data_IF_401618952972
#
_entry.id   IF_401618952972
#
_cell.length_a   1.000
_cell.length_b   1.000
_cell.length_c   1.000
_cell.angle_alpha   90.00
_cell.angle_beta   90.00
_cell.angle_gamma   90.00
#
_symmetry.space_group_name_H-M   'P 1'
#
loop_
_entity.id
_entity.type
_entity.pdbx_description
1 polymer ?
#
# COMPACT_ATOMS: atom_id res chain seq x y z
N UNK A 1 -47.84 8.30 -12.55
CA UNK A 1 -49.16 7.93 -11.03
C UNK A 1 -48.48 9.56 -10.38
N UNK A 2 -47.04 9.77 -9.93
CA UNK A 2 -46.69 10.30 -9.36
C UNK A 2 -46.74 12.05 -9.38
N UNK A 3 -46.48 11.70 -10.53
CA UNK A 3 -46.47 13.33 -11.44
C UNK A 3 -48.27 14.72 -11.09
N UNK A 4 -48.95 13.25 -11.37
CA UNK A 4 -50.05 13.61 -11.24
C UNK A 4 -50.69 14.33 -10.03
N UNK A 5 -50.28 13.58 -9.05
CA UNK A 5 -50.10 14.39 -7.33
C UNK A 5 -49.83 15.23 -7.10
N UNK A 6 -48.40 15.06 -8.02
CA UNK A 6 -48.03 17.15 -7.63
C UNK A 6 -48.68 18.23 -7.73
N UNK A 7 -49.42 18.09 -9.08
CA UNK A 7 -49.80 19.43 -9.64
C UNK A 7 -50.75 19.16 -9.34
N UNK A 8 -52.01 18.56 -8.50
CA UNK A 8 -53.09 18.53 -8.12
C UNK A 8 -53.09 18.93 -6.32
N UNK A 9 -51.94 18.46 -5.82
CA UNK A 9 -51.41 19.09 -4.42
C UNK A 9 -50.98 20.63 -4.71
N UNK A 10 -50.56 21.39 -6.32
CA UNK A 10 -50.22 22.34 -6.42
C UNK A 10 -51.18 23.53 -6.93
N UNK A 11 -51.98 22.92 -7.44
CA UNK A 11 -53.39 23.55 -7.54
C UNK A 11 -54.68 23.68 -6.80
N UNK A 12 -54.62 22.50 -5.69
CA UNK A 12 -55.39 23.08 -4.67
C UNK A 12 -54.55 24.09 -3.37
N UNK A 13 -53.46 24.11 -3.54
CA UNK A 13 -52.45 25.15 -2.96
C UNK A 13 -52.85 26.61 -3.19
N UNK A 14 -52.91 26.67 -4.32
CA UNK A 14 -53.13 27.91 -5.19
C UNK A 14 -55.13 28.29 -4.98
N UNK A 15 -55.64 27.66 -5.07
CA UNK A 15 -57.13 27.87 -4.65
C UNK A 15 -56.79 28.62 -3.35
N UNK A 16 -56.43 27.70 -2.21
CA UNK A 16 -56.23 28.16 -0.98
C UNK A 16 -56.03 29.14 -0.41
N UNK A 17 -54.53 29.39 -1.12
CA UNK A 17 -54.13 31.24 -1.04
C UNK A 17 -54.86 32.33 -1.73
N UNK A 18 -55.59 32.10 -2.66
CA UNK A 18 -56.40 32.64 -3.89
C UNK A 18 -57.65 33.30 -2.63
N UNK A 19 -57.79 31.90 -2.22
CA UNK A 19 -58.81 32.08 -0.95
C UNK A 19 -58.89 33.21 -0.04
N UNK A 20 -57.22 33.24 0.99
CA UNK A 20 -56.47 33.59 1.71
C UNK A 20 -56.10 35.04 1.69
N UNK A 21 -56.37 35.44 0.40
CA UNK A 21 -55.91 36.74 0.07
C UNK A 21 -54.12 37.08 0.32
N UNK A 22 -53.96 35.50 0.52
CA UNK A 22 -52.04 35.52 0.69
C UNK A 22 -51.55 35.53 -0.45
N UNK A 23 -50.30 36.59 -1.09
CA UNK A 23 -49.62 36.38 -2.16
C UNK A 23 -48.78 35.14 -1.64
N UNK A 24 -48.49 34.62 -2.67
CA UNK A 24 -48.05 32.71 -3.20
C UNK A 24 -46.43 33.31 -2.81
N UNK A 25 -46.33 34.25 -3.81
CA UNK A 25 -44.91 34.35 -3.82
C UNK A 25 -43.97 35.01 -3.09
N UNK A 26 -44.49 35.90 -2.07
CA UNK A 26 -44.03 36.33 -0.43
C UNK A 26 -43.61 35.57 0.34
N UNK A 27 -45.24 34.61 0.65
CA UNK A 27 -44.76 33.13 1.27
C UNK A 27 -43.58 32.35 1.04
N UNK A 28 -43.81 32.18 -0.32
CA UNK A 28 -42.09 31.03 -0.97
C UNK A 28 -40.86 31.82 -0.79
N UNK A 29 -40.62 33.23 -0.86
CA UNK A 29 -39.91 34.12 -0.41
C UNK A 29 -39.14 33.86 1.00
N UNK A 30 -40.16 33.70 1.91
CA UNK A 30 -40.28 33.70 3.61
C UNK A 30 -39.65 32.62 4.04
N UNK A 31 -40.47 31.24 2.98
CA UNK A 31 -39.93 29.88 3.32
C UNK A 31 -38.68 29.82 3.61
N UNK A 32 -37.99 30.42 1.68
CA UNK A 32 -36.55 30.25 1.23
C UNK A 32 -35.45 30.96 2.31
N UNK A 33 -36.21 32.00 3.01
CA UNK A 33 -35.28 32.68 4.27
C UNK A 33 -35.35 31.78 5.39
N UNK A 34 -36.49 31.18 5.75
CA UNK A 34 -36.67 30.37 6.43
C UNK A 34 -35.64 28.91 6.95
N UNK A 35 -35.47 28.63 5.71
CA UNK A 35 -34.69 27.52 5.30
C UNK A 35 -33.50 27.60 5.33
N UNK A 36 -32.96 28.34 4.85
CA UNK A 36 -31.43 29.40 4.44
C UNK A 36 -31.21 29.58 6.07
N UNK A 37 -31.96 30.03 6.79
CA UNK A 37 -31.76 29.88 8.46
C UNK A 37 -31.57 29.02 9.18
N UNK A 38 -32.43 28.09 9.12
CA UNK A 38 -32.54 26.84 9.78
C UNK A 38 -31.20 26.21 9.29
N UNK A 39 -30.75 26.35 8.09
CA UNK A 39 -29.50 25.49 7.79
C UNK A 39 -28.31 26.06 8.42
N UNK A 40 -28.11 27.78 8.13
CA UNK A 40 -27.16 28.06 8.93
C UNK A 40 -26.86 27.62 10.70
N UNK A 41 -28.52 27.42 11.12
CA UNK A 41 -28.31 27.35 12.41
C UNK A 41 -27.68 25.62 13.17
N UNK A 42 -28.35 24.94 11.70
CA UNK A 42 -27.95 23.75 11.94
C UNK A 42 -26.35 23.44 11.70
N UNK A 43 -25.58 24.11 11.03
CA UNK A 43 -24.52 24.24 10.77
C UNK A 43 -23.14 24.77 12.04
N UNK A 44 -24.02 25.18 13.09
CA UNK A 44 -23.59 25.58 14.67
C UNK A 44 -23.98 24.89 15.89
N UNK A 45 -22.68 24.58 16.09
CA UNK A 45 -22.83 24.02 17.59
C UNK A 45 -23.93 24.49 18.76
N UNK A 46 -24.37 23.76 19.48
CA UNK A 46 -25.12 23.79 20.47
C UNK A 46 -24.43 24.99 21.86
N UNK A 47 -25.03 25.64 22.17
CA UNK A 47 -24.47 26.42 23.54
C UNK A 47 -24.00 25.61 24.46
N UNK A 48 -23.28 25.98 25.38
CA UNK A 48 -22.84 25.03 26.68
C UNK A 48 -24.28 24.41 27.73
N UNK A 49 -24.86 25.84 27.69
CA UNK A 49 -26.17 25.02 28.82
C UNK A 49 -26.82 24.18 28.38
N UNK A 50 -27.39 24.41 26.86
CA UNK A 50 -27.79 23.18 26.43
C UNK A 50 -27.34 21.93 26.05
N UNK A 51 -25.86 22.12 25.49
CA UNK A 51 -25.35 20.74 25.47
C UNK A 51 -25.43 20.08 26.69
N UNK A 52 -24.88 20.87 28.16
CA UNK A 52 -25.33 19.90 29.29
C UNK A 52 -26.33 19.38 29.62
N UNK A 53 -27.61 19.80 29.15
CA UNK A 53 -28.97 19.25 29.51
C UNK A 53 -29.02 18.33 28.73
N UNK A 54 -28.45 18.13 27.36
CA UNK A 54 -28.76 17.48 26.20
C UNK A 54 -28.33 15.75 27.10
N UNK A 55 -26.93 16.18 27.36
CA UNK A 55 -26.12 15.34 27.83
C UNK A 55 -26.32 14.65 29.16
N UNK A 56 -26.96 15.24 30.18
CA UNK A 56 -27.60 14.45 31.39
C UNK A 56 -28.78 14.00 30.96
N UNK A 57 -29.63 13.73 30.08
CA UNK A 57 -30.54 13.51 29.41
C UNK A 57 -30.66 12.67 28.76
N UNK A 58 -29.29 12.41 27.89
CA UNK A 58 -29.11 10.83 27.22
C UNK A 58 -27.87 10.54 27.90
N UNK A 59 -27.08 10.92 28.92
CA UNK A 59 -26.72 9.55 30.12
C UNK A 59 -26.61 8.97 31.16
N UNK A 60 -28.27 9.55 31.41
CA UNK A 60 -28.78 10.07 32.65
C UNK A 60 -27.69 10.30 33.66
N UNK A 61 -26.67 10.83 34.06
CA UNK A 61 -25.68 11.29 34.55
C UNK A 61 -25.67 12.86 34.62
N UNK A 62 -25.44 13.72 36.17
CA UNK A 62 -25.01 15.10 36.08
C UNK A 62 -24.07 15.26 36.02
N UNK A 63 -23.75 16.70 35.21
CA UNK A 63 -22.87 17.34 35.11
C UNK A 63 -22.61 18.60 35.89
N UNK A 64 -21.29 19.19 36.31
CA UNK A 64 -20.66 20.20 36.94
C UNK A 64 -21.69 21.23 36.74
N UNK A 65 -22.37 22.52 36.74
CA UNK A 65 -22.56 23.57 36.11
C UNK A 65 -21.80 24.20 35.53
N UNK A 66 -20.40 24.39 35.80
CA UNK A 66 -19.23 25.15 35.63
C UNK A 66 -18.68 23.80 34.19
N UNK A 67 -18.87 22.84 33.99
CA UNK A 67 -18.56 21.75 33.10
C UNK A 67 -18.14 22.57 31.43
N UNK A 68 -17.15 23.05 31.13
CA UNK A 68 -17.28 23.40 29.59
C UNK A 68 -16.96 22.08 28.53
N UNK A 69 -18.56 21.63 28.07
CA UNK A 69 -18.65 20.59 27.26
C UNK A 69 -17.72 21.35 26.19
N UNK A 70 -16.78 20.00 24.88
CA UNK A 70 -15.89 20.35 24.26
C UNK A 70 -15.16 19.22 24.05
N UNK A 71 -14.17 19.59 22.92
CA UNK A 71 -12.72 18.48 23.12
C UNK A 71 -12.36 18.03 24.12
N UNK A 72 -12.25 18.41 25.12
CA UNK A 72 -11.53 17.53 26.11
C UNK A 72 -12.49 17.29 27.41
N UNK A 73 -14.11 17.29 27.51
CA UNK A 73 -14.76 16.69 27.97
C UNK A 73 -14.09 15.28 28.30
N UNK A 74 -14.42 15.10 29.52
CA UNK A 74 -13.88 13.50 29.91
C UNK A 74 -15.12 12.52 29.45
N UNK A 75 -15.57 11.59 28.42
CA UNK A 75 -16.48 10.92 27.83
C UNK A 75 -15.67 9.33 27.64
N UNK A 76 -16.19 8.40 28.06
CA UNK A 76 -15.73 7.12 27.50
C UNK A 76 -15.92 6.36 26.16
N UNK A 77 -15.68 6.01 25.38
CA UNK A 77 -15.86 5.57 24.38
C UNK A 77 -16.97 5.20 24.07
N UNK A 78 -17.90 4.55 25.26
CA UNK A 78 -19.39 3.72 24.96
C UNK A 78 -20.28 4.93 25.23
N UNK A 79 -19.74 6.14 25.71
CA UNK A 79 -20.76 7.56 26.40
C UNK A 79 -20.68 8.32 25.11
N UNK A 80 -19.68 8.31 23.80
CA UNK A 80 -19.23 9.07 22.56
C UNK A 80 -20.35 7.96 21.65
N UNK A 81 -20.26 6.40 21.60
CA UNK A 81 -21.11 6.32 20.50
C UNK A 81 -22.91 6.36 21.11
N UNK A 82 -23.30 6.39 22.37
CA UNK A 82 -24.56 6.78 22.02
C UNK A 82 -24.82 8.00 21.69
N UNK A 83 -24.28 8.95 21.90
CA UNK A 83 -24.30 10.28 21.46
C UNK A 83 -24.23 10.68 20.22
N UNK A 84 -23.07 9.50 19.39
CA UNK A 84 -23.15 9.57 17.95
C UNK A 84 -23.97 9.27 17.13
N UNK A 85 -25.13 7.99 17.82
CA UNK A 85 -26.33 7.51 17.57
C UNK A 85 -27.14 8.31 17.29
N UNK A 86 -27.52 9.77 18.23
CA UNK A 86 -28.28 10.62 18.05
C UNK A 86 -28.54 11.38 16.49
N UNK A 87 -29.66 11.54 16.02
CA UNK A 87 -29.80 12.51 15.10
C UNK A 87 -29.43 13.88 14.99
N UNK A 88 -28.87 14.31 15.87
CA UNK A 88 -28.91 15.68 16.60
C UNK A 88 -27.61 16.31 16.38
N UNK A 89 -26.77 16.55 14.94
CA UNK A 89 -25.40 17.22 14.46
C UNK A 89 -24.70 18.20 15.57
N UNK A 90 -25.70 19.41 15.91
CA UNK A 90 -25.38 20.38 16.48
C UNK A 90 -24.61 19.70 18.47
N UNK A 91 -25.22 18.97 18.84
CA UNK A 91 -24.44 18.54 19.61
C UNK A 91 -23.04 17.90 19.63
N UNK A 92 -23.04 16.86 18.75
CA UNK A 92 -21.52 16.47 18.07
C UNK A 92 -21.17 16.92 17.43
N UNK A 93 -21.36 18.35 16.99
CA UNK A 93 -20.37 19.58 16.73
C UNK A 93 -19.85 20.10 17.62
N UNK A 94 -20.79 20.31 19.28
CA UNK A 94 -20.09 20.89 20.18
C UNK A 94 -18.90 19.72 20.65
N UNK A 95 -19.25 18.86 21.10
CA UNK A 95 -18.52 17.56 21.56
C UNK A 95 -17.05 17.42 20.68
N UNK A 96 -16.86 17.60 19.45
CA UNK A 96 -15.86 17.71 18.40
C UNK A 96 -15.03 18.50 18.31
N UNK A 97 -15.43 19.98 19.13
CA UNK A 97 -15.36 21.38 18.78
C UNK A 97 -15.39 21.86 17.49
N UNK A 98 -15.99 21.24 16.73
CA UNK A 98 -15.84 21.89 15.18
C UNK A 98 -17.19 22.70 15.09
N UNK A 99 -17.59 22.74 13.54
CA UNK A 99 -19.05 22.96 13.29
C UNK A 99 -18.56 22.80 11.69
N UNK A 100 -20.25 22.85 10.98
CA UNK A 100 -20.91 22.43 9.98
C UNK A 100 -20.05 22.61 8.71
N UNK A 101 -19.34 23.94 8.65
CA UNK A 101 -18.82 24.18 7.98
C UNK A 101 -17.28 23.93 7.73
N UNK A 102 -17.07 23.62 8.96
CA UNK A 102 -15.08 23.48 9.13
C UNK A 102 -15.02 21.99 8.90
N UNK A 103 -15.93 21.55 8.81
CA UNK A 103 -16.56 19.97 8.18
C UNK A 103 -15.99 19.36 6.67
N UNK A 104 -16.54 20.82 5.99
CA UNK A 104 -16.24 20.97 4.43
C UNK A 104 -14.61 21.04 3.88
N UNK A 105 -13.89 21.48 4.86
CA UNK A 105 -12.59 21.91 4.59
C UNK A 105 -11.48 20.18 4.82
N UNK A 106 -11.31 20.04 4.35
CA UNK A 106 -10.35 18.17 4.27
C UNK A 106 -8.59 18.74 5.44
N UNK A 107 -8.36 19.70 5.48
CA UNK A 107 -7.27 20.36 5.62
C UNK A 107 -7.51 20.59 7.56
N UNK A 108 -8.56 21.22 7.07
CA UNK A 108 -8.71 21.50 9.12
C UNK A 108 -9.57 20.55 10.01
N UNK A 109 -10.25 19.48 9.21
CA UNK A 109 -10.68 18.17 9.42
C UNK A 109 -9.34 16.91 9.91
N UNK A 110 -8.30 17.01 8.87
CA UNK A 110 -7.26 16.81 8.93
C UNK A 110 -6.04 16.85 10.52
N UNK A 111 -6.03 18.71 10.63
CA UNK A 111 -5.40 19.10 11.63
C UNK A 111 -6.17 18.91 13.03
N UNK A 112 -7.68 18.91 12.93
CA UNK A 112 -8.03 18.39 14.67
C UNK A 112 -7.99 17.02 14.70
N UNK A 113 -8.23 16.11 13.72
CA UNK A 113 -7.81 14.54 13.66
C UNK A 113 -6.60 14.33 14.43
N UNK A 114 -5.35 15.24 13.45
CA UNK A 114 -4.35 14.80 14.38
C UNK A 114 -4.02 15.09 15.47
N UNK A 115 -4.84 16.08 16.65
CA UNK A 115 -4.66 16.72 17.50
C UNK A 115 -5.17 15.92 18.38
N UNK A 116 -6.16 14.66 18.24
CA UNK A 116 -6.85 13.79 19.02
C UNK A 116 -6.02 12.46 18.70
N UNK A 117 -5.40 12.94 17.92
CA UNK A 117 -4.25 11.29 17.33
C UNK A 117 -3.19 11.04 18.57
N UNK A 118 -2.58 12.78 18.56
CA UNK A 118 -1.54 13.40 19.62
C UNK A 118 -2.00 13.32 20.78
N UNK A 119 -2.94 13.17 21.64
CA UNK A 119 -3.51 13.14 22.71
C UNK A 119 -4.35 11.36 22.64
N UNK A 120 -4.04 10.58 21.99
CA UNK A 120 -4.30 8.95 22.50
C UNK A 120 -5.68 9.06 21.93
N UNK A 121 -6.66 9.82 21.66
CA UNK A 121 -8.30 9.85 21.33
C UNK A 121 -8.20 9.37 20.32
N UNK A 122 -8.57 8.25 19.70
CA UNK A 122 -8.65 7.56 18.60
C UNK A 122 -10.12 7.63 18.30
N UNK A 123 -10.99 7.36 19.05
CA UNK A 123 -12.61 7.26 19.11
C UNK A 123 -12.97 8.79 18.55
N UNK A 124 -12.96 9.80 18.79
CA UNK A 124 -13.13 11.47 18.44
C UNK A 124 -12.66 11.24 16.64
N UNK A 125 -11.37 10.94 17.09
CA UNK A 125 -10.61 10.75 15.54
C UNK A 125 -11.70 10.20 14.85
N UNK A 126 -12.13 9.28 14.90
CA UNK A 126 -12.45 8.49 14.04
C UNK A 126 -13.65 9.31 13.61
N UNK A 127 -15.10 9.71 14.83
CA UNK A 127 -16.33 10.59 14.83
C UNK A 127 -15.73 11.41 13.96
N UNK A 128 -14.90 12.03 13.82
CA UNK A 128 -14.48 13.80 13.38
C UNK A 128 -14.54 13.70 12.03
N UNK A 129 -13.93 12.36 11.59
CA UNK A 129 -13.64 12.40 10.23
C UNK A 129 -14.69 11.55 9.75
N UNK A 130 -15.40 10.59 10.38
CA UNK A 130 -16.36 10.32 9.97
C UNK A 130 -17.58 10.91 9.64
N UNK A 131 -18.20 12.07 10.31
CA UNK A 131 -18.50 13.05 10.27
C UNK A 131 -18.98 14.20 9.42
N UNK A 132 -17.37 14.21 8.49
CA UNK A 132 -16.60 15.06 7.50
C UNK A 132 -17.32 14.03 6.09
N UNK A 133 -17.36 12.80 5.99
CA UNK A 133 -17.53 12.15 4.82
C UNK A 133 -16.49 12.19 4.30
N UNK A 134 -16.99 12.68 2.64
CA UNK A 134 -16.25 12.77 1.66
C UNK A 134 -14.61 13.53 1.72
N UNK A 135 -15.28 14.31 2.39
CA UNK A 135 -14.33 15.90 3.08
C UNK A 135 -13.08 15.13 4.23
N UNK A 136 -13.50 13.97 4.87
CA UNK A 136 -12.96 13.20 5.92
C UNK A 136 -11.58 12.62 5.76
N UNK A 137 -11.90 11.90 4.10
CA UNK A 137 -10.98 10.96 3.55
C UNK A 137 -9.56 11.13 4.08
N UNK A 138 -9.68 12.36 3.80
CA UNK A 138 -7.67 12.96 4.01
C UNK A 138 -7.25 12.74 5.17
N UNK A 139 -8.53 12.70 6.41
CA UNK A 139 -7.95 12.47 7.82
C UNK A 139 -8.07 11.06 8.20
N UNK A 140 -9.07 10.37 7.52
CA UNK A 140 -9.07 8.72 8.00
C UNK A 140 -7.60 8.09 7.43
N UNK A 141 -6.94 9.05 5.95
CA UNK A 141 -5.81 8.05 5.47
C UNK A 141 -4.74 8.63 6.77
N UNK A 142 -4.61 10.25 7.46
CA UNK A 142 -4.03 10.17 8.69
C UNK A 142 -4.31 8.93 9.76
N UNK A 143 -5.15 9.03 10.16
CA UNK A 143 -5.55 8.00 11.21
C UNK A 143 -5.46 6.47 10.87
N UNK A 144 -5.15 6.14 9.66
CA UNK A 144 -4.69 4.73 9.12
C UNK A 144 -3.35 4.80 9.28
N UNK A 145 -2.46 5.51 8.66
CA UNK A 145 -1.39 6.30 9.17
C UNK A 145 -0.69 5.68 10.29
N UNK A 146 -1.41 6.21 10.87
CA UNK A 146 -1.22 6.20 12.77
C UNK A 146 -1.20 5.21 13.13
N UNK A 147 -2.82 4.11 12.85
CA UNK A 147 -2.87 2.73 13.46
C UNK A 147 -1.88 1.89 13.04
N UNK A 148 -1.52 1.64 11.79
CA UNK A 148 -0.52 1.12 10.75
C UNK A 148 0.85 1.66 11.85
N UNK A 149 1.37 2.56 12.00
CA UNK A 149 2.47 2.90 12.53
C UNK A 149 2.57 1.84 14.19
N UNK A 150 1.81 2.08 14.45
CA UNK A 150 1.60 1.13 15.87
C UNK A 150 0.92 -0.13 15.71
N UNK A 151 0.95 -0.93 14.53
CA UNK A 151 1.31 -2.64 13.81
C UNK A 151 -0.21 -2.10 14.67
N UNK A 152 -1.61 -1.67 14.61
CA UNK A 152 -2.98 -2.20 15.16
C UNK A 152 -3.96 -2.14 13.65
N UNK A 153 -3.21 -3.16 12.86
CA UNK A 153 -3.77 -3.65 11.37
C UNK A 153 -5.16 -4.10 11.93
N UNK A 154 -5.71 -4.61 12.41
CA UNK A 154 -7.22 -5.04 13.11
C UNK A 154 -8.37 -3.71 12.91
N UNK A 155 -7.73 -2.71 13.78
CA UNK A 155 -8.49 -1.76 14.31
C UNK A 155 -8.67 -0.76 12.49
N UNK A 156 -7.39 -0.83 12.03
CA UNK A 156 -7.00 0.25 10.67
C UNK A 156 -8.25 -0.50 9.70
N UNK A 157 -8.12 -1.76 9.74
CA UNK A 157 -8.95 -2.99 8.43
C UNK A 157 -10.53 -2.18 9.31
N UNK A 158 -10.87 -2.60 10.15
CA UNK A 158 -12.35 -2.20 10.92
C UNK A 158 -13.04 -0.63 10.43
N UNK A 159 -11.67 0.31 10.41
CA UNK A 159 -11.85 1.62 9.57
C UNK A 159 -12.09 1.84 8.33
N UNK A 160 -11.17 0.80 7.74
CA UNK A 160 -11.28 0.56 6.24
C UNK A 160 -12.22 0.06 5.61
N UNK A 161 -12.93 -0.77 6.34
CA UNK A 161 -14.68 -1.12 6.15
C UNK A 161 -15.85 -0.94 6.65
N UNK A 162 -15.69 0.44 7.62
CA UNK A 162 -16.40 1.77 7.98
C UNK A 162 -16.51 2.50 6.36
N UNK A 163 -15.57 2.60 5.98
CA UNK A 163 -15.89 3.32 4.59
C UNK A 163 -16.56 2.76 3.30
N UNK A 164 -16.68 1.75 3.28
CA UNK A 164 -17.27 1.25 2.45
C UNK A 164 -19.05 0.96 3.04
N UNK A 165 -18.85 0.54 4.24
CA UNK A 165 -20.39 0.98 4.85
C UNK A 165 -21.18 2.54 4.77
N UNK A 166 -20.56 3.28 4.65
CA UNK A 166 -20.94 4.50 4.41
C UNK A 166 -20.39 4.88 2.76
N UNK A 167 -20.69 4.37 2.15
CA UNK A 167 -20.39 4.35 0.63
C UNK A 167 -19.68 5.65 0.13
N UNK A 168 -18.37 5.72 0.93
CA UNK A 168 -17.43 6.79 0.98
C UNK A 168 -15.91 5.85 0.05
N UNK A 169 -16.16 6.59 -1.03
CA UNK A 169 -15.01 5.46 -1.75
C UNK A 169 -13.17 6.06 -1.22
N UNK A 170 -12.55 4.90 -0.87
CA UNK A 170 -11.20 5.12 -0.56
C UNK A 170 -10.48 5.68 -2.02
N UNK A 171 -10.02 6.60 -1.42
CA UNK A 171 -8.89 7.07 -2.89
C UNK A 171 -7.64 6.65 -2.64
N UNK A 172 -6.67 6.31 -4.15
CA UNK A 172 -5.33 6.03 -4.37
C UNK A 172 -4.06 6.23 -3.23
N UNK A 173 -4.91 7.21 -2.60
CA UNK A 173 -3.78 7.47 -1.03
C UNK A 173 -4.23 6.93 -0.50
N UNK A 174 -5.22 6.40 0.48
CA UNK A 174 -5.92 5.88 1.11
C UNK A 174 -5.77 4.29 1.09
N UNK A 175 -5.40 3.89 0.09
CA UNK A 175 -5.23 2.46 -0.74
C UNK A 175 -3.63 1.96 -0.48
N UNK A 176 -2.52 3.29 -1.03
CA UNK A 176 -1.51 2.81 -1.11
C UNK A 176 -1.17 2.76 0.88
N UNK A 177 -1.61 3.76 1.73
CA UNK A 177 -1.36 3.37 2.80
C UNK A 177 -1.96 2.44 3.73
N UNK A 178 -2.93 1.76 3.06
CA UNK A 178 -3.36 0.07 3.61
C UNK A 178 -2.23 -0.82 3.02
N UNK A 179 -2.13 -0.84 1.71
CA UNK A 179 -0.78 -1.86 1.10
C UNK A 179 0.37 -1.34 2.06
N UNK A 180 1.13 -0.04 2.01
CA UNK A 180 2.49 0.43 2.40
C UNK A 180 3.06 0.18 3.93
N UNK A 181 1.26 0.42 5.10
CA UNK A 181 1.76 0.92 5.87
C UNK A 181 2.14 -0.39 7.03
N UNK A 182 2.29 -1.67 6.86
CA UNK A 182 2.88 -2.79 7.34
C UNK A 182 4.22 -2.88 7.05
N UNK A 183 4.49 -2.09 5.73
CA UNK A 183 6.23 -2.58 5.17
C UNK A 183 6.71 -1.05 5.86
N UNK A 184 6.50 -0.53 6.49
CA UNK A 184 7.38 0.55 6.79
C UNK A 184 8.43 0.49 8.21
N UNK A 185 7.39 0.36 8.68
CA UNK A 185 8.32 0.38 10.42
C UNK A 185 9.27 -0.98 10.64
N UNK A 186 9.80 -1.63 9.73
CA UNK A 186 10.70 -2.50 9.92
C UNK A 186 12.24 -1.75 8.98
N UNK A 187 12.81 -0.87 10.33
CA UNK A 187 14.10 -1.09 10.71
C UNK A 187 14.44 -2.59 11.14
N UNK A 188 14.29 -3.65 10.33
CA UNK A 188 14.68 -4.42 10.60
C UNK A 188 16.09 -5.01 9.74
N UNK A 189 17.31 -5.77 10.66
CA UNK A 189 18.13 -5.51 10.09
C UNK A 189 18.32 -7.30 9.01
N UNK A 190 18.86 -6.88 7.94
CA UNK A 190 18.64 -8.26 7.29
C UNK A 190 18.59 -9.40 7.30
N UNK A 191 18.44 -9.88 8.86
CA UNK A 191 19.05 -10.90 9.37
C UNK A 191 17.56 -11.36 10.37
N UNK A 192 16.61 -10.47 10.16
CA UNK A 192 15.47 -11.18 11.27
C UNK A 192 14.60 -12.21 11.02
N UNK A 193 14.43 -13.14 10.94
CA UNK A 193 13.50 -14.40 9.83
C UNK A 193 11.87 -14.43 10.41
N UNK A 194 11.66 -13.12 10.86
CA UNK A 194 10.00 -13.15 12.11
C UNK A 194 9.36 -12.61 10.40
N UNK A 195 8.14 -12.72 9.39
CA UNK A 195 7.50 -12.18 8.77
C UNK A 195 6.39 -10.88 9.70
N UNK A 196 6.90 -9.87 9.55
CA UNK A 196 6.40 -8.77 10.02
C UNK A 196 4.76 -8.67 9.54
N UNK A 197 4.03 -9.40 8.39
CA UNK A 197 2.93 -9.17 7.66
C UNK A 197 2.97 -10.66 8.14
N UNK A 198 1.51 -10.89 9.01
CA UNK A 198 0.94 -12.73 8.94
C UNK A 198 0.09 -12.87 7.40
N UNK A 199 0.07 -14.09 7.39
CA UNK A 199 -0.38 -14.59 6.08
C UNK A 199 -1.70 -14.70 5.77
N UNK A 200 -2.58 -14.36 6.91
CA UNK A 200 -4.02 -14.20 6.67
C UNK A 200 -3.98 -11.87 6.36
N UNK A 201 -3.26 -11.80 7.14
CA UNK A 201 -3.21 -10.14 6.70
C UNK A 201 -2.56 -9.90 5.35
N UNK A 202 -1.99 -10.73 4.46
CA UNK A 202 -1.38 -10.71 3.02
C UNK A 202 -2.63 -10.91 2.48
N UNK A 203 -3.29 -12.11 2.50
CA UNK A 203 -4.59 -12.59 2.37
C UNK A 203 -5.98 -11.61 2.27
N UNK A 204 -5.60 -10.92 3.43
CA UNK A 204 -6.93 -9.25 3.57
C UNK A 204 -6.51 -8.19 2.42
N UNK A 205 -4.98 -8.10 2.27
CA UNK A 205 -4.09 -7.07 1.14
C UNK A 205 -4.61 -7.50 0.26
N UNK A 206 -4.49 -8.74 -0.28
CA UNK A 206 -4.69 -9.10 -1.72
C UNK A 206 -6.36 -9.12 -2.28
N UNK A 207 -7.27 -9.00 -1.18
CA UNK A 207 -8.49 -9.39 -1.36
C UNK A 207 -9.14 -7.59 -1.52
N UNK A 208 -8.93 -6.56 -0.80
CA UNK A 208 -8.81 -5.55 -0.82
C UNK A 208 -8.39 -4.70 -2.62
N UNK A 209 -7.20 -5.27 -3.00
CA UNK A 209 -6.79 -4.80 -4.22
C UNK A 209 -7.79 -5.17 -5.02
N UNK A 210 -8.02 -6.69 -5.06
CA UNK A 210 -8.90 -7.33 -6.25
C UNK A 210 -10.41 -6.69 -5.99
N UNK A 211 -10.78 -6.49 -5.06
CA UNK A 211 -12.19 -5.88 -4.84
C UNK A 211 -11.97 -4.20 -5.53
N UNK A 212 -11.17 -3.56 -5.28
CA UNK A 212 -10.53 -2.38 -6.16
C UNK A 212 -10.05 -2.04 -7.34
N UNK A 213 -9.72 -3.04 -7.49
CA UNK A 213 -9.66 -3.35 -9.14
C UNK A 213 -11.02 -3.53 -10.02
N UNK A 214 -11.96 -4.21 -9.19
CA UNK A 214 -13.28 -4.19 -10.07
C UNK A 214 -14.47 -3.17 -10.08
N UNK A 215 -14.34 -2.25 -8.79
CA UNK A 215 -14.65 -1.13 -8.19
C UNK A 215 -14.61 0.57 -8.43
N UNK A 216 -12.86 0.46 -8.34
CA UNK A 216 -12.68 1.89 -8.71
C UNK A 216 -11.07 1.60 -9.42
N UNK A 217 -11.43 0.96 -10.20
CA UNK A 217 -10.09 0.41 -11.28
C UNK A 217 -9.03 1.93 -11.44
N UNK A 218 -9.90 3.12 -11.74
CA UNK A 218 -9.35 4.26 -12.01
C UNK A 218 -8.33 4.63 -10.66
N UNK A 219 -8.76 4.68 -9.66
CA UNK A 219 -7.47 4.80 -7.93
C UNK A 219 -6.60 3.68 -8.02
N UNK A 220 -6.25 2.91 -8.86
CA UNK A 220 -5.49 2.06 -9.05
C UNK A 220 -4.03 2.46 -9.95
N UNK A 221 -3.05 1.75 -9.21
CA UNK A 221 -1.72 2.16 -10.27
C UNK A 221 -0.58 1.30 -9.76
N UNK A 222 0.77 1.48 -10.38
CA UNK A 222 1.29 0.61 -10.55
C UNK A 222 2.52 0.84 -9.20
N UNK A 223 2.39 1.79 -8.46
CA UNK A 223 2.58 2.19 -7.16
C UNK A 223 1.98 1.30 -5.76
N UNK A 224 0.46 0.92 -6.22
CA UNK A 224 -0.57 0.13 -5.40
C UNK A 224 0.29 -1.24 -5.40
N UNK A 225 0.98 -1.76 -6.58
CA UNK A 225 1.36 -2.93 -6.96
C UNK A 225 2.59 -3.36 -6.65
N UNK A 226 3.54 -2.32 -6.22
CA UNK A 226 4.60 -2.32 -5.83
C UNK A 226 4.52 -2.40 -4.50
N UNK A 227 3.65 -1.50 -3.96
CA UNK A 227 3.73 -1.71 -2.36
C UNK A 227 3.06 -2.78 -1.53
N UNK A 228 2.17 -3.51 -2.79
CA UNK A 228 1.68 -5.02 -2.22
C UNK A 228 3.20 -6.37 -2.51
N UNK A 229 3.55 -6.03 -3.67
CA UNK A 229 4.50 -6.85 -3.86
C UNK A 229 5.44 -7.07 -2.63
N UNK A 230 6.19 -5.98 -2.38
CA UNK A 230 6.80 -5.19 -1.15
C UNK A 230 6.07 -6.28 0.31
N UNK A 231 4.94 -6.04 0.58
CA UNK A 231 4.19 -6.53 1.50
C UNK A 231 4.13 -8.48 1.86
N UNK A 232 3.57 -8.98 -0.01
CA UNK A 232 3.92 -10.49 0.10
C UNK A 232 4.83 -10.69 0.23
N UNK A 233 6.21 -10.01 0.13
CA UNK A 233 7.83 -10.31 0.50
C UNK A 233 7.81 -10.62 1.67
N UNK A 234 7.77 -9.59 2.08
CA UNK A 234 7.53 -9.58 4.07
C UNK A 234 6.51 -10.58 5.02
N UNK A 235 5.77 -10.98 3.65
CA UNK A 235 5.17 -11.86 4.53
C UNK A 235 5.35 -13.52 4.38
N UNK A 236 6.26 -13.38 3.56
CA UNK A 236 6.96 -14.79 2.61
C UNK A 236 5.83 -15.37 1.84
N UNK A 237 4.66 -14.68 1.05
CA UNK A 237 3.58 -15.35 0.88
C UNK A 237 4.17 -14.70 -0.94
N UNK A 238 5.16 -15.21 -1.69
CA UNK A 238 5.61 -15.53 -3.13
C UNK A 238 4.47 -15.59 -4.07
N UNK A 239 3.29 -16.52 -3.83
CA UNK A 239 2.06 -17.27 -4.20
C UNK A 239 1.14 -16.06 -4.61
N UNK A 240 1.17 -15.16 -3.40
CA UNK A 240 -0.07 -13.88 -3.88
C UNK A 240 0.99 -12.90 -4.56
N UNK A 241 2.15 -12.61 -4.43
CA UNK A 241 2.67 -11.72 -5.40
C UNK A 241 2.84 -12.29 -7.04
N UNK A 242 2.75 -13.58 -7.16
CA UNK A 242 2.47 -14.28 -8.59
C UNK A 242 1.12 -13.59 -9.15
N UNK A 243 0.05 -14.20 -8.31
CA UNK A 243 -1.06 -13.95 -8.51
C UNK A 243 -1.56 -12.64 -8.68
N UNK A 244 -1.00 -11.45 -7.67
CA UNK A 244 -1.00 -10.25 -7.85
C UNK A 244 -0.69 -9.77 -9.70
N UNK A 245 1.02 -10.40 -9.92
CA UNK A 245 1.59 -9.68 -10.92
C UNK A 245 0.85 -10.12 -12.14
N UNK A 246 0.08 -11.29 -12.41
CA UNK A 246 -0.77 -11.68 -13.22
C UNK A 246 -2.25 -10.87 -13.74
N UNK A 247 -2.64 -10.95 -12.34
CA UNK A 247 -3.94 -10.15 -12.42
C UNK A 247 -3.66 -8.41 -12.45
N UNK A 248 -2.51 -7.78 -12.56
CA UNK A 248 -2.28 -6.51 -12.69
C UNK A 248 -1.93 -6.79 -14.24
N UNK A 249 -1.36 -7.76 -14.79
CA UNK A 249 -0.78 -8.09 -15.97
C UNK A 249 -1.94 -8.07 -17.05
N UNK A 250 -2.76 -8.89 -17.07
CA UNK A 250 -4.34 -8.37 -17.40
C UNK A 250 -4.59 -8.13 -18.11
N UNK A 251 -5.01 -7.03 -17.22
CA UNK A 251 -5.77 -5.47 -17.28
C UNK A 251 -5.31 -4.93 -18.29
N UNK A 252 -6.05 -4.36 -19.23
CA UNK A 252 -5.82 -2.95 -19.65
C UNK A 252 -5.49 -1.97 -19.14
N UNK A 253 -5.33 -1.86 -18.07
CA UNK A 253 -4.86 -0.35 -17.63
C UNK A 253 -3.77 0.01 -17.57
N UNK A 254 -3.19 0.74 -18.30
CA UNK A 254 -1.97 1.42 -18.77
C UNK A 254 -1.82 1.78 -17.20
N UNK A 255 -2.25 2.17 -16.14
CA UNK A 255 -1.74 2.79 -14.76
C UNK A 255 -1.19 1.60 -14.00
N UNK A 256 -1.21 0.18 -14.35
CA UNK A 256 -1.08 -0.67 -13.71
C UNK A 256 0.41 -1.33 -14.25
N UNK A 257 0.52 -0.52 -15.71
CA UNK A 257 1.68 -1.35 -16.48
C UNK A 257 3.28 -1.73 -15.51
N UNK A 258 3.81 -2.89 -15.00
CA UNK A 258 4.97 -3.37 -14.25
C UNK A 258 6.23 -2.29 -14.93
N UNK A 259 6.70 -1.83 -13.78
CA UNK A 259 7.77 -0.89 -13.87
C UNK A 259 8.83 -1.25 -13.54
N UNK A 260 9.70 -0.72 -13.70
CA UNK A 260 11.41 -0.87 -13.60
C UNK A 260 11.58 -1.71 -11.87
N UNK A 261 10.66 -1.16 -11.19
CA UNK A 261 10.38 -1.30 -9.47
C UNK A 261 9.36 -2.68 -9.04
N UNK A 262 8.13 -2.82 -10.15
CA UNK A 262 7.76 -3.93 -10.11
C UNK A 262 8.54 -4.93 -10.57
N UNK A 263 9.10 -5.48 -11.54
CA UNK A 263 10.49 -6.43 -11.60
C UNK A 263 11.16 -6.72 -10.69
N UNK A 264 11.88 -5.51 -9.97
CA UNK A 264 12.91 -5.61 -9.43
C UNK A 264 12.05 -5.99 -7.98
N UNK A 265 10.65 -6.27 -7.32
CA UNK A 265 10.24 -6.90 -6.38
C UNK A 265 9.63 -8.02 -6.86
N UNK A 266 9.48 -8.33 -7.57
CA UNK A 266 8.47 -9.66 -8.02
C UNK A 266 10.21 -10.93 -8.10
N UNK A 267 11.43 -10.60 -8.73
CA UNK A 267 12.24 -11.21 -8.66
C UNK A 267 12.47 -11.84 -7.24
N UNK A 268 12.72 -10.41 -6.22
CA UNK A 268 12.55 -10.48 -4.88
C UNK A 268 11.75 -11.44 -4.21
N UNK A 269 10.35 -11.70 -4.64
CA UNK A 269 9.55 -12.74 -4.07
C UNK A 269 9.78 -14.16 -4.42
N UNK A 270 9.93 -13.94 -6.06
CA UNK A 270 10.24 -15.53 -6.53
C UNK A 270 11.89 -16.17 -6.02
N UNK A 271 12.79 -15.23 -5.59
CA UNK A 271 14.17 -15.54 -5.18
C UNK A 271 13.09 -16.81 -3.59
N UNK A 272 12.26 -16.52 -2.79
CA UNK A 272 11.72 -16.73 -1.73
C UNK A 272 10.91 -17.74 -1.68
N UNK A 273 10.63 -18.31 -3.33
CA UNK A 273 9.51 -19.12 -3.15
C UNK A 273 10.03 -20.74 -3.44
N UNK A 274 9.70 -21.30 -2.65
CA UNK A 274 9.86 -23.04 -2.42
C UNK A 274 9.10 -24.06 -2.87
N UNK A 275 7.65 -23.31 -2.71
CA UNK A 275 6.77 -25.13 -3.09
C UNK A 275 6.65 -25.34 -4.85
N UNK A 276 7.47 -24.27 -5.62
CA UNK A 276 7.60 -24.48 -6.80
C UNK A 276 8.44 -23.34 -7.35
N UNK A 277 9.75 -24.62 -7.05
CA UNK A 277 11.30 -23.79 -7.12
C UNK A 277 11.36 -23.78 -9.04
N UNK A 278 11.02 -24.93 -9.84
CA UNK A 278 10.95 -24.81 -10.89
C UNK A 278 10.25 -23.74 -11.87
N UNK A 279 9.32 -23.76 -11.57
CA UNK A 279 8.35 -22.41 -12.01
C UNK A 279 8.48 -21.19 -11.59
N UNK A 280 9.01 -21.10 -10.57
CA UNK A 280 10.20 -19.87 -10.11
C UNK A 280 11.00 -19.55 -10.99
N UNK A 281 12.06 -20.13 -11.39
CA UNK A 281 12.93 -19.97 -12.02
C UNK A 281 13.00 -20.06 -13.64
N UNK A 282 11.94 -20.43 -14.11
CA UNK A 282 11.06 -20.17 -15.55
C UNK A 282 10.57 -19.02 -15.50
N UNK A 283 9.77 -18.51 -14.63
CA UNK A 283 9.03 -17.05 -14.28
C UNK A 283 10.60 -16.23 -14.73
N UNK A 284 10.95 -16.41 -13.58
CA UNK A 284 12.51 -15.16 -13.38
C UNK A 284 13.18 -15.14 -15.04
N UNK A 285 13.43 -16.42 -15.81
CA UNK A 285 13.63 -15.86 -16.87
C UNK A 285 12.82 -15.56 -17.87
N UNK A 286 11.64 -15.66 -18.19
CA UNK A 286 10.47 -14.92 -18.83
C UNK A 286 10.36 -13.96 -19.02
N UNK A 287 10.35 -13.59 -17.13
CA UNK A 287 10.08 -11.98 -17.02
C UNK A 287 10.86 -11.62 -17.34
N UNK A 288 12.76 -12.06 -16.93
CA UNK A 288 13.79 -11.00 -17.48
C UNK A 288 14.02 -11.04 -19.07
N UNK A 289 13.64 -12.04 -20.29
CA UNK A 289 13.58 -12.07 -21.56
C UNK A 289 12.81 -10.21 -21.55
N UNK A 290 11.24 -9.87 -21.45
CA UNK A 290 10.41 -9.58 -21.29
C UNK A 290 10.89 -8.27 -21.11
N UNK A 291 11.64 -7.59 -19.65
CA UNK A 291 12.68 -6.88 -19.33
C UNK A 291 13.37 -6.22 -20.64
N UNK A 292 14.13 -6.79 -20.49
CA UNK A 292 15.65 -6.72 -21.89
C UNK A 292 15.14 -6.38 -23.21
N UNK A 293 13.41 -6.66 -23.54
CA UNK A 293 12.74 -6.62 -24.91
C UNK A 293 11.99 -5.25 -24.72
N UNK A 294 11.97 -4.54 -23.50
CA UNK A 294 10.98 -3.66 -23.50
C UNK A 294 11.62 -2.43 -23.56
N UNK A 295 11.84 -1.14 -24.18
CA UNK A 295 12.48 -0.11 -24.48
C UNK A 295 12.45 0.86 -22.95
N UNK A 296 11.14 1.05 -22.65
CA UNK A 296 10.39 1.69 -21.53
C UNK A 296 11.25 1.31 -20.43
N UNK A 297 11.79 0.02 -20.17
CA UNK A 297 12.20 0.29 -18.89
C UNK A 297 13.73 -0.22 -19.28
N UNK A 298 14.68 1.10 -17.98
CA UNK A 298 15.65 1.29 -17.86
C UNK A 298 16.25 0.45 -16.84
N UNK A 299 16.69 -1.16 -17.12
CA UNK A 299 17.84 -1.67 -16.13
C UNK A 299 18.61 -0.90 -16.19
N UNK A 300 18.31 -1.09 -14.24
CA UNK A 300 19.60 -0.44 -13.27
C UNK A 300 20.51 -1.70 -12.29
N UNK A 301 21.36 -1.60 -11.85
CA UNK A 301 22.07 -2.44 -10.87
C UNK A 301 21.04 -3.18 -9.88
N UNK A 302 20.19 -2.50 -9.46
CA UNK A 302 19.29 -3.07 -8.74
C UNK A 302 18.57 -4.30 -8.77
N UNK A 303 17.59 -3.83 -10.12
CA UNK A 303 16.93 -5.24 -10.78
C UNK A 303 17.90 -6.26 -11.34
N UNK A 304 18.99 -6.03 -11.43
CA UNK A 304 20.46 -7.02 -11.93
C UNK A 304 20.67 -8.00 -10.45
N UNK A 305 20.81 -7.44 -9.76
CA UNK A 305 21.31 -7.84 -8.15
C UNK A 305 19.84 -8.51 -7.86
N UNK A 306 18.48 -8.18 -7.75
CA UNK A 306 17.50 -8.93 -7.40
C UNK A 306 17.27 -9.87 -8.19
N UNK A 307 17.31 -9.91 -9.83
CA UNK A 307 17.30 -11.09 -10.77
C UNK A 307 18.46 -12.06 -10.39
N UNK A 308 19.45 -11.67 -10.18
CA UNK A 308 20.71 -12.53 -10.16
C UNK A 308 20.75 -13.71 -8.93
N UNK A 309 20.02 -12.88 -7.93
CA UNK A 309 19.97 -13.43 -6.31
C UNK A 309 18.82 -14.81 -6.03
N UNK A 310 17.81 -14.81 -7.35
CA UNK A 310 16.98 -16.14 -7.36
C UNK A 310 18.02 -17.21 -7.37
N UNK A 311 19.05 -16.90 -8.51
CA UNK A 311 20.29 -18.17 -8.81
C UNK A 311 21.33 -18.35 -7.59
N UNK A 312 21.79 -16.87 -7.39
CA UNK A 312 23.02 -17.32 -6.01
C UNK A 312 22.72 -17.74 -4.77
N UNK A 313 21.26 -17.75 -4.60
CA UNK A 313 20.61 -18.74 -3.23
C UNK A 313 19.94 -19.96 -3.92
N UNK A 314 20.25 -20.40 -4.89
CA UNK A 314 19.94 -21.67 -5.11
C UNK A 314 20.58 -23.09 -4.54
N UNK A 315 19.62 -24.34 -4.18
CA UNK A 315 20.68 -25.43 -4.05
C UNK A 315 21.04 -26.13 -5.14
N UNK A 316 21.02 -25.40 -6.17
CA UNK A 316 21.40 -26.30 -7.53
C UNK A 316 22.71 -25.85 -8.33
N UNK A 317 23.39 -26.34 -8.30
CA UNK A 317 24.90 -26.18 -8.72
C UNK A 317 25.02 -25.67 -10.16
N UNK A 318 23.44 -26.11 -10.94
CA UNK A 318 23.78 -26.02 -12.53
C UNK A 318 23.33 -24.30 -12.45
N UNK A 319 22.07 -24.32 -11.58
CA UNK A 319 22.07 -22.13 -11.01
C UNK A 319 22.59 -21.57 -10.58
N UNK A 320 23.58 -22.06 -9.87
CA UNK A 320 25.00 -21.47 -9.09
C UNK A 320 26.08 -20.91 -10.32
N UNK A 321 26.35 -21.76 -10.98
CA UNK A 321 26.98 -21.82 -11.79
C UNK A 321 26.21 -20.63 -13.17
N UNK A 322 24.95 -20.54 -13.72
CA UNK A 322 24.26 -19.83 -14.29
C UNK A 322 24.33 -18.67 -13.30
N UNK A 323 24.16 -18.13 -12.29
CA UNK A 323 24.42 -16.84 -11.63
C UNK A 323 25.72 -16.43 -11.86
N UNK A 324 27.02 -17.26 -11.71
CA UNK A 324 28.47 -16.53 -12.20
C UNK A 324 28.04 -16.12 -13.48
N UNK A 325 27.73 -16.48 -14.55
CA UNK A 325 27.32 -16.14 -15.78
C UNK A 325 27.08 -14.78 -15.80
N UNK A 326 25.98 -14.93 -15.21
CA UNK A 326 25.03 -13.65 -14.89
C UNK A 326 25.26 -12.23 -14.25
N UNK A 327 26.74 -12.76 -13.32
CA UNK A 327 27.29 -11.57 -12.63
C UNK A 327 28.66 -11.20 -13.78
N UNK A 328 29.02 -12.18 -14.20
CA UNK A 328 29.99 -11.35 -15.03
C UNK A 328 29.50 -10.86 -16.03
N UNK A 329 28.57 -10.98 -16.89
CA UNK A 329 27.86 -10.42 -17.68
C UNK A 329 27.59 -9.02 -17.85
N UNK A 330 27.01 -8.91 -15.97
CA UNK A 330 26.39 -7.67 -15.88
C UNK A 330 26.94 -6.41 -15.35
N UNK A 331 28.55 -7.15 -14.47
CA UNK A 331 28.81 -6.47 -13.82
C UNK A 331 30.71 -6.35 -13.73
N UNK A 332 31.37 -5.21 -13.78
CA UNK A 332 32.56 -5.20 -13.85
C UNK A 332 33.41 -6.17 -13.05
N UNK A 333 33.06 -7.31 -13.18
CA UNK A 333 34.11 -8.17 -11.59
C UNK A 333 35.43 -8.92 -12.47
N UNK A 334 35.33 -9.25 -13.59
CA UNK A 334 36.21 -9.91 -14.25
C UNK A 334 36.97 -9.47 -15.42
N UNK A 335 37.96 -9.97 -15.62
CA UNK A 335 38.51 -9.89 -16.83
C UNK A 335 37.68 -10.26 -17.92
N UNK A 336 38.09 -9.17 -19.01
CA UNK A 336 37.14 -9.47 -20.49
C UNK A 336 37.16 -11.16 -20.96
N UNK A 337 38.31 -12.17 -21.09
CA UNK A 337 38.62 -13.09 -21.01
C UNK A 337 37.85 -14.14 -20.30
N UNK A 338 37.47 -14.19 -18.78
CA UNK A 338 36.62 -14.75 -17.66
C UNK A 338 34.93 -14.77 -18.45
N UNK A 339 34.55 -13.84 -19.12
CA UNK A 339 33.36 -13.65 -19.20
C UNK A 339 32.90 -14.42 -20.15
N UNK A 340 33.39 -15.13 -21.07
CA UNK A 340 32.87 -16.47 -21.85
C UNK A 340 32.98 -17.59 -21.50
N UNK A 341 33.64 -17.75 -20.30
CA UNK A 341 34.40 -19.12 -19.92
C UNK A 341 33.17 -19.99 -18.91
N UNK A 342 33.27 -21.39 -19.93
CA UNK A 342 32.19 -21.92 -19.21
C UNK A 342 32.52 -22.44 -17.80
N UNK A 343 31.39 -23.05 -17.09
CA UNK A 343 32.02 -23.40 -15.75
C UNK A 343 31.04 -24.72 -15.40
N UNK A 344 31.92 -25.61 -14.59
CA UNK A 344 31.83 -27.07 -14.84
C UNK A 344 30.91 -27.11 -13.53
N UNK A 345 29.86 -27.07 -13.75
CA UNK A 345 28.90 -27.45 -12.67
C UNK A 345 28.90 -28.88 -11.72
N UNK A 346 29.79 -29.68 -12.18
CA UNK A 346 30.15 -30.88 -11.43
C UNK A 346 31.09 -30.75 -10.12
N UNK A 347 32.34 -29.57 -10.77
CA UNK A 347 33.06 -29.42 -9.89
C UNK A 347 33.12 -28.37 -9.11
N UNK A 348 32.59 -28.80 -7.50
CA UNK A 348 32.31 -27.75 -6.29
C UNK A 348 32.51 -28.38 -5.05
N UNK A 349 32.85 -27.53 -3.99
CA UNK A 349 33.12 -27.88 -2.59
C UNK A 349 31.29 -28.18 -1.87
N UNK A 350 31.10 -29.55 -1.91
CA UNK A 350 29.75 -29.99 -1.00
C UNK A 350 29.71 -28.94 -0.03
N UNK A 351 30.71 -28.56 0.72
CA UNK A 351 30.48 -28.04 2.38
C UNK A 351 29.73 -26.65 2.14
N UNK A 352 30.05 -26.02 1.44
CA UNK A 352 29.59 -24.70 0.85
C UNK A 352 28.34 -24.55 -0.12
N UNK A 353 27.55 -25.63 -0.42
CA UNK A 353 26.61 -25.46 -1.14
C UNK A 353 25.34 -25.41 -0.12
N UNK A 354 24.68 -24.30 0.14
CA UNK A 354 23.07 -24.42 0.73
C UNK A 354 22.37 -25.54 0.79
N UNK A 355 21.87 -25.91 2.03
CA UNK A 355 20.82 -26.99 2.35
C UNK A 355 19.51 -26.15 2.26
N UNK A 356 18.42 -27.45 1.31
CA UNK A 356 16.87 -26.53 1.56
C UNK A 356 16.09 -27.13 0.78
N UNK A 357 15.25 -26.70 -0.28
CA UNK A 357 14.34 -27.17 -0.89
C UNK A 357 14.52 -26.18 -2.74
N UNK A 358 15.09 -25.80 -2.68
CA UNK A 358 15.88 -24.79 -3.81
C UNK A 358 16.32 -25.47 -4.79
N UNK A 359 16.37 -26.84 -4.96
CA UNK A 359 16.81 -27.52 -5.87
C UNK A 359 15.85 -28.02 -7.36
N UNK A 360 16.49 -27.94 -8.16
CA UNK A 360 15.29 -28.54 -9.42
C UNK A 360 15.67 -29.86 -9.82
N UNK A 361 14.39 -31.08 -9.96
CA UNK A 361 14.92 -32.28 -10.23
C UNK A 361 15.93 -32.70 -11.37
N UNK A 362 16.63 -33.84 -11.18
CA UNK A 362 18.11 -34.04 -11.93
C UNK A 362 17.78 -34.24 -13.50
N UNK A 363 16.29 -35.07 -14.02
CA UNK A 363 16.08 -35.48 -14.84
C UNK A 363 15.57 -34.02 -16.05
N UNK A 364 15.67 -33.30 -15.54
CA UNK A 364 14.94 -31.86 -16.17
C UNK A 364 16.81 -31.21 -16.93
N UNK A 365 16.67 -31.02 -18.29
CA UNK A 365 18.08 -30.57 -18.29
C UNK A 365 17.76 -28.65 -18.52
N UNK A 366 18.50 -28.27 -16.97
CA UNK A 366 17.66 -26.97 -17.10
C UNK A 366 18.24 -25.73 -17.71
N UNK A 367 19.51 -25.96 -18.74
CA UNK A 367 19.83 -25.16 -19.90
C UNK A 367 19.10 -25.03 -20.95
N UNK A 368 18.39 -26.17 -21.52
CA UNK A 368 17.53 -25.97 -22.51
C UNK A 368 16.16 -25.91 -22.31
N UNK A 369 15.85 -26.37 -21.38
CA UNK A 369 14.17 -26.53 -21.03
C UNK A 369 13.68 -24.99 -19.99
N UNK A 370 14.66 -24.54 -18.98
CA UNK A 370 14.12 -23.54 -18.38
C UNK A 370 14.91 -22.19 -18.64
N UNK A 371 16.63 -22.28 -18.84
CA UNK A 371 17.22 -20.78 -18.55
C UNK A 371 17.08 -20.11 -19.88
N UNK A 372 17.68 -18.88 -19.77
CA UNK A 372 17.47 -18.27 -21.44
C UNK A 372 18.72 -18.79 -21.91
N UNK A 373 19.05 -19.09 -23.36
CA UNK A 373 20.36 -18.76 -24.48
C UNK A 373 21.74 -17.73 -23.66
N UNK A 374 22.86 -18.44 -23.34
CA UNK A 374 24.10 -17.94 -22.93
C UNK A 374 23.73 -15.98 -23.43
N UNK A 375 23.86 -16.16 -24.74
CA UNK A 375 23.60 -14.91 -25.81
C UNK A 375 22.48 -14.04 -25.28
N UNK A 376 21.67 -14.61 -24.49
CA UNK A 376 20.71 -13.69 -24.27
C UNK A 376 20.41 -13.46 -22.81
N UNK A 377 21.29 -13.38 -22.03
CA UNK A 377 21.73 -13.12 -20.75
C UNK A 377 22.07 -11.24 -20.67
N UNK A 378 22.53 -11.06 -21.48
CA UNK A 378 22.88 -9.42 -21.48
C UNK A 378 22.45 -8.97 -23.30
N UNK A 379 21.52 -8.59 -23.26
CA UNK A 379 21.02 -8.32 -24.88
C UNK A 379 21.80 -6.86 -24.90
N UNK A 380 22.04 -6.49 -23.73
CA UNK A 380 22.35 -4.60 -23.84
C UNK A 380 24.09 -4.80 -23.31
N UNK A 381 24.87 -5.79 -24.17
CA UNK A 381 26.15 -6.15 -24.57
C UNK A 381 27.33 -5.00 -23.73
N UNK A 382 26.80 -3.81 -23.86
CA UNK A 382 27.72 -2.55 -23.93
C UNK A 382 27.47 -1.84 -22.43
N UNK A 383 26.85 -2.41 -21.67
CA UNK A 383 25.87 -1.91 -20.11
C UNK A 383 26.72 -2.42 -19.29
N UNK A 384 27.50 -2.44 -18.52
CA UNK A 384 28.04 -2.86 -17.75
C UNK A 384 27.99 -2.34 -16.33
N UNK A 385 27.46 -2.57 -14.86
CA UNK A 385 27.55 -1.73 -13.56
C UNK A 385 28.61 -1.90 -12.95
N UNK A 386 29.11 -0.53 -11.58
CA UNK A 386 30.29 -1.06 -10.84
C UNK A 386 29.66 -1.98 -10.32
N UNK A 387 30.51 -2.14 -9.68
CA UNK A 387 30.35 -3.40 -8.48
C UNK A 387 29.98 -2.81 -7.25
N UNK A 388 29.16 -3.20 -6.21
CA UNK A 388 28.77 -2.92 -5.11
C UNK A 388 29.22 -4.27 -4.03
N UNK A 389 29.86 -3.66 -2.70
CA UNK A 389 30.48 -4.87 -1.66
C UNK A 389 29.53 -5.80 -1.56
N UNK A 390 27.77 -5.84 -1.51
CA UNK A 390 27.02 -7.33 -1.09
C UNK A 390 27.41 -8.04 -2.71
N UNK A 391 27.72 -7.35 -4.23
CA UNK A 391 27.75 -8.37 -5.30
C UNK A 391 29.23 -9.32 -5.36
N UNK A 392 30.26 -8.47 -4.63
CA UNK A 392 31.45 -8.57 -4.50
C UNK A 392 31.80 -9.79 -3.73
N UNK A 393 31.27 -9.99 -2.17
CA UNK A 393 30.59 -10.44 -1.58
C UNK A 393 30.32 -12.12 -2.31
N UNK A 394 29.17 -11.75 -2.71
CA UNK A 394 27.84 -13.12 -3.18
C UNK A 394 28.95 -13.59 -4.91
N UNK A 395 30.12 -13.07 -5.23
CA UNK A 395 30.68 -13.61 -6.21
C UNK A 395 32.05 -14.27 -5.46
N UNK A 396 31.98 -13.71 -4.49
CA UNK A 396 33.56 -14.48 -3.94
C UNK A 396 32.81 -15.97 -3.33
N UNK A 397 31.62 -15.66 -2.32
CA UNK A 397 31.50 -17.06 -2.30
C UNK A 397 31.13 -18.09 -3.78
N UNK A 398 30.36 -17.57 -4.76
CA UNK A 398 30.56 -18.35 -5.65
C UNK A 398 31.48 -18.90 -6.53
N UNK A 399 32.38 -18.17 -6.51
CA UNK A 399 33.73 -18.35 -6.57
C UNK A 399 34.63 -19.37 -5.27
N UNK A 400 34.60 -19.50 -4.46
CA UNK A 400 35.19 -20.11 -3.59
C UNK A 400 34.02 -21.50 -3.61
N UNK A 401 32.97 -21.76 -4.23
CA UNK A 401 31.91 -22.83 -4.39
C UNK A 401 32.68 -23.57 -5.49
N UNK A 402 33.29 -22.92 -6.66
CA UNK A 402 33.35 -23.51 -7.50
C UNK A 402 35.01 -23.93 -7.69
N UNK A 403 35.55 -23.24 -6.83
CA UNK A 403 37.02 -23.39 -6.88
C UNK A 403 37.73 -22.33 -7.68
N UNK A 404 37.18 -21.02 -8.12
CA UNK A 404 37.69 -20.28 -9.47
C UNK A 404 38.48 -19.37 -8.51
N UNK A 405 39.53 -18.94 -9.05
CA UNK A 405 40.08 -17.93 -8.99
C UNK A 405 39.00 -16.69 -9.66
N UNK A 406 39.10 -15.52 -8.07
CA UNK A 406 38.84 -14.35 -8.41
C UNK A 406 39.48 -13.19 -8.85
N UNK A 407 39.38 -12.99 -9.84
CA UNK A 407 40.45 -12.00 -10.82
C UNK A 407 39.86 -10.38 -10.68
N UNK A 408 39.22 -10.20 -9.60
CA UNK A 408 38.90 -8.65 -9.10
C UNK A 408 39.95 -7.65 -8.87
N UNK A 409 40.10 -6.97 -9.35
CA UNK A 409 41.11 -5.66 -9.10
C UNK A 409 40.21 -4.38 -8.48
N UNK A 410 39.83 -4.05 -7.41
CA UNK A 410 39.43 -2.78 -7.14
C UNK A 410 40.04 -1.71 -7.75
N UNK A 411 39.52 -0.83 -7.95
CA UNK A 411 39.83 0.68 -8.48
C UNK A 411 40.73 1.58 -7.26
N UNK A 412 40.32 1.38 -6.35
CA UNK A 412 41.26 2.33 -5.28
C UNK A 412 42.27 1.92 -5.21
N UNK A 413 42.91 0.62 -5.22
CA UNK A 413 44.17 -0.02 -5.62
C UNK A 413 45.10 0.90 -6.74
N UNK A 414 44.41 1.82 -7.45
CA UNK A 414 45.48 1.97 -8.75
C UNK A 414 45.75 3.54 -8.42
N UNK A 415 44.91 4.04 -7.13
CA UNK A 415 45.43 5.81 -6.70
C UNK A 415 46.65 5.68 -5.99
N UNK A 416 47.38 4.82 -5.44
CA UNK A 416 48.42 4.44 -4.66
C UNK A 416 50.01 4.32 -5.19
N UNK A 417 49.67 3.74 -6.19
CA UNK A 417 51.05 3.50 -7.36
C UNK A 417 51.10 4.59 -8.37
N UNK A 418 51.01 5.88 -7.81
CA UNK A 418 51.53 6.86 -8.95
C UNK A 418 52.35 8.08 -8.11
N UNK A 419 52.55 7.94 -6.82
CA UNK A 419 53.44 8.75 -6.45
C UNK A 419 55.09 8.45 -5.22
N UNK A 420 55.90 7.75 -5.64
CA UNK A 420 56.95 7.50 -5.24
C UNK A 420 58.18 7.73 -5.83
#
# INVERSE_FOLDING_TARGET
MARVKSVSQAKDRLQQAVRSGKNLAREEVKEKKHLKFLHKKNLRPVRNNSAIALLEDLLQKKFPADTKVGPLTALTDEELNIIFNQPNKRLKYKILGTSGNQLQNSVLVDRDVTKYLQRGDLTRAVLLAEMAGENGIFAVGTILKSLLAHQRFNKALLLFNRLKKRSIKPDGRVLNIMFSGLTRNHSLPEHVSQPSLSSEQASKLYSIFSLALHKTPDELSVIHVNSLLKAFRTANRPDLAIMLFDKAGSTKLKALRPDLRTYTEMFSNLRSYTDDFRTAVKTTETLFARVQRNPAIKIDSKLIRSYSSVFVFANDTRLCARAITILRDWYKLCKKEDIGQIINASEYDESLLHKGNRKISEDVNVERDILLPRNEINLKKHKRFEVDQTILRRYQSLCDLFKLQNSYVSRESKSFKGHL
#
